data_IF_896906551502
#
_entry.id   IF_896906551502
#
_cell.length_a   1.000
_cell.length_b   1.000
_cell.length_c   1.000
_cell.angle_alpha   90.00
_cell.angle_beta   90.00
_cell.angle_gamma   90.00
#
_symmetry.space_group_name_H-M   'P 1'
#
loop_
_entity.id
_entity.type
_entity.pdbx_description
1 polymer ?
#
# COMPACT_ATOMS: atom_id res chain seq x y z
N UNK A 1 14.65 14.17 2.99
CA UNK A 1 14.73 12.96 2.92
C UNK A 1 13.60 12.14 2.38
N UNK A 2 14.15 11.03 1.16
CA UNK A 2 13.25 10.69 0.49
C UNK A 2 12.62 9.16 1.34
N UNK A 3 13.23 8.99 2.79
CA UNK A 3 12.64 7.75 3.36
C UNK A 3 11.16 7.43 3.48
N UNK A 4 9.96 8.08 3.28
CA UNK A 4 8.95 7.47 3.03
C UNK A 4 8.71 7.05 1.98
N UNK A 5 9.00 7.93 1.06
CA UNK A 5 8.02 7.57 -0.07
C UNK A 5 9.66 5.94 -0.56
N UNK A 6 10.82 5.70 -0.11
CA UNK A 6 11.26 4.43 -0.39
C UNK A 6 10.85 3.05 0.21
N UNK A 7 9.81 3.23 1.01
CA UNK A 7 9.05 2.18 1.51
C UNK A 7 7.83 1.66 0.90
N UNK A 8 7.09 2.84 0.51
CA UNK A 8 6.10 2.66 -0.50
C UNK A 8 6.53 2.47 -1.83
N UNK A 9 7.50 2.48 -2.40
CA UNK A 9 7.89 2.34 -3.83
C UNK A 9 8.55 0.83 -3.55
N UNK A 10 8.81 -0.04 -2.11
CA UNK A 10 9.19 -0.94 -2.26
C UNK A 10 7.75 -1.88 -2.32
N UNK A 11 6.99 -1.76 -1.39
CA UNK A 11 5.52 -2.31 -1.68
C UNK A 11 4.91 -1.97 -2.99
N UNK A 12 5.43 -1.00 -3.84
CA UNK A 12 4.37 -0.55 -4.77
C UNK A 12 4.67 -2.02 -5.59
N UNK A 13 6.06 -2.02 -5.98
CA UNK A 13 6.98 -2.65 -6.35
C UNK A 13 6.46 -4.72 -6.65
N UNK A 14 6.24 -4.90 -5.02
CA UNK A 14 5.75 -6.41 -4.78
C UNK A 14 4.62 -6.62 -5.08
N UNK A 15 4.05 -5.65 -4.68
CA UNK A 15 2.31 -5.51 -5.43
C UNK A 15 2.31 -5.74 -6.69
N UNK A 16 3.26 -4.97 -7.95
CA UNK A 16 3.23 -5.07 -9.07
C UNK A 16 3.42 -6.46 -9.42
N UNK A 17 4.35 -7.08 -8.70
CA UNK A 17 4.99 -8.71 -9.30
C UNK A 17 3.76 -9.79 -8.98
N UNK A 18 3.17 -9.59 -7.50
CA UNK A 18 1.62 -10.38 -7.57
C UNK A 18 0.54 -10.40 -8.27
N UNK A 19 0.62 -8.76 -8.80
CA UNK A 19 -0.09 -8.08 -9.55
C UNK A 19 -0.84 -9.28 -10.73
N UNK A 20 1.28 -9.07 -11.67
CA UNK A 20 1.32 -9.75 -12.61
C UNK A 20 0.72 -11.54 -13.03
N UNK A 21 1.19 -11.95 -11.30
CA UNK A 21 0.88 -13.17 -11.25
C UNK A 21 -0.18 -13.55 -11.65
N UNK A 22 -1.30 -12.68 -10.91
CA UNK A 22 -2.71 -12.86 -10.74
C UNK A 22 -3.43 -12.41 -11.68
N UNK A 23 -2.96 -11.35 -12.72
CA UNK A 23 -3.34 -11.57 -13.97
C UNK A 23 -3.27 -12.53 -14.83
N UNK A 24 -1.98 -13.57 -15.13
CA UNK A 24 -2.05 -14.50 -15.81
C UNK A 24 -3.36 -15.71 -15.22
N UNK A 25 -3.79 -15.43 -14.25
CA UNK A 25 -5.07 -16.03 -13.96
C UNK A 25 -6.07 -15.17 -13.76
N UNK A 26 -6.41 -14.10 -14.38
CA UNK A 26 -7.26 -13.14 -14.00
C UNK A 26 -8.71 -14.04 -14.36
N UNK A 27 -8.61 -14.87 -15.32
CA UNK A 27 -10.44 -15.38 -15.88
C UNK A 27 -10.55 -16.30 -15.00
N UNK A 28 -9.76 -17.03 -14.28
CA UNK A 28 -9.57 -17.86 -12.90
C UNK A 28 -10.26 -17.58 -11.66
N UNK A 29 -10.01 -16.48 -11.53
CA UNK A 29 -10.36 -15.55 -10.14
C UNK A 29 -11.89 -15.45 -9.67
N UNK A 30 -12.36 -15.58 -8.70
CA UNK A 30 -13.47 -15.77 -8.23
C UNK A 30 -14.36 -13.86 -8.48
N UNK A 31 -15.49 -13.87 -9.22
CA UNK A 31 -16.13 -12.59 -9.83
C UNK A 31 -15.57 -11.90 -8.60
N UNK A 32 -16.35 -12.10 -7.72
CA UNK A 32 -15.67 -10.97 -6.13
C UNK A 32 -14.49 -10.35 -6.07
N UNK A 33 -13.43 -11.17 -6.42
CA UNK A 33 -12.30 -10.72 -6.06
C UNK A 33 -11.48 -9.78 -7.39
N UNK A 34 -12.02 -10.30 -8.61
CA UNK A 34 -11.96 -9.30 -9.90
C UNK A 34 -12.26 -8.32 -9.37
N UNK A 35 -13.86 -8.05 -9.03
CA UNK A 35 -14.49 -6.72 -8.88
C UNK A 35 -13.89 -5.76 -7.40
N UNK A 36 -13.23 -6.41 -6.37
CA UNK A 36 -12.68 -5.61 -6.05
C UNK A 36 -10.88 -5.39 -6.35
N UNK A 37 -10.67 -5.91 -6.79
CA UNK A 37 -8.68 -5.51 -7.03
C UNK A 37 -9.02 -4.27 -8.45
N UNK A 38 -9.52 -4.45 -9.51
CA UNK A 38 -9.60 -4.20 -10.54
C UNK A 38 -9.99 -2.15 -10.33
N UNK A 39 -11.08 -1.71 -9.65
CA UNK A 39 -10.69 -0.73 -8.63
C UNK A 39 -9.41 -0.09 -8.05
N UNK A 40 -9.62 -1.03 -7.36
CA UNK A 40 -8.11 -0.11 -6.03
C UNK A 40 -7.06 -0.16 -7.10
N UNK A 41 -6.51 -1.33 -8.08
CA UNK A 41 -5.35 -0.91 -8.99
C UNK A 41 -5.61 -0.25 -9.50
N UNK A 42 -6.71 0.65 -10.62
CA UNK A 42 -6.60 2.03 -11.19
C UNK A 42 -6.63 3.48 -10.43
N UNK A 43 -6.89 3.22 -9.13
CA UNK A 43 -6.79 3.96 -8.04
C UNK A 43 -5.25 4.47 -7.92
N UNK A 44 -4.68 3.50 -7.47
CA UNK A 44 -3.20 3.31 -7.32
C UNK A 44 -2.97 3.84 -8.52
N UNK A 45 -2.66 3.45 -9.71
CA UNK A 45 -2.48 3.75 -10.68
C UNK A 45 -2.62 5.72 -10.97
N UNK A 46 -3.80 6.01 -10.65
CA UNK A 46 -4.43 7.27 -10.71
C UNK A 46 -3.79 8.10 -10.06
N UNK A 47 -3.33 7.77 -8.76
CA UNK A 47 -2.56 8.71 -7.53
C UNK A 47 -1.40 8.67 -8.09
N UNK A 48 -0.62 7.60 -8.67
CA UNK A 48 0.54 7.52 -8.82
C UNK A 48 1.06 8.23 -9.85
N UNK A 49 0.08 8.89 -10.66
CA UNK A 49 -0.24 9.52 -11.92
C UNK A 49 0.05 10.84 -11.57
N UNK A 50 -0.88 11.43 -10.87
CA UNK A 50 -0.96 12.50 -10.12
C UNK A 50 0.48 13.26 -9.20
N UNK A 51 0.80 12.07 -8.83
CA UNK A 51 2.47 12.79 -8.19
C UNK A 51 2.94 13.85 -8.66
N UNK A 52 2.84 13.47 -10.04
CA UNK A 52 3.54 14.22 -10.80
C UNK A 52 3.82 15.58 -11.15
N UNK A 53 2.45 16.15 -10.93
CA UNK A 53 1.71 17.51 -11.30
C UNK A 53 1.30 18.13 -10.12
N UNK A 54 1.23 17.12 -8.66
CA UNK A 54 0.82 17.48 -7.27
C UNK A 54 1.18 18.98 -7.15
N UNK A 55 0.16 19.76 -6.69
CA UNK A 55 0.56 21.16 -6.01
C UNK A 55 0.88 21.18 -4.32
N UNK A 56 0.43 20.09 -4.02
CA UNK A 56 0.42 19.75 -2.50
C UNK A 56 0.98 18.32 -2.71
N UNK A 57 2.34 17.97 -2.79
CA UNK A 57 3.07 16.52 -2.91
C UNK A 57 3.19 15.75 -1.63
N UNK A 58 2.80 16.60 -0.46
CA UNK A 58 2.80 15.32 0.83
C UNK A 58 1.64 15.04 1.08
N UNK A 59 0.34 15.46 0.57
CA UNK A 59 -0.80 14.80 0.72
C UNK A 59 -1.37 13.91 -0.88
N UNK A 60 -0.49 14.14 -1.63
CA UNK A 60 -0.59 13.31 -2.74
C UNK A 60 0.16 12.03 -2.65
N UNK A 61 1.40 11.94 -1.77
CA UNK A 61 2.16 10.64 -1.34
C UNK A 61 1.51 10.08 -0.11
N UNK A 62 0.74 10.93 0.76
CA UNK A 62 -0.08 10.54 1.46
C UNK A 62 -1.46 9.46 0.84
N UNK A 63 -1.73 10.28 -0.06
CA UNK A 63 -3.12 9.59 -0.89
C UNK A 63 -2.66 8.54 -1.57
N UNK A 64 -1.20 8.36 -1.90
CA UNK A 64 -0.88 7.16 -2.87
C UNK A 64 -0.60 5.92 -2.04
N UNK A 65 0.08 6.52 -0.52
CA UNK A 65 0.74 5.73 0.57
C UNK A 65 -0.78 4.37 0.63
N UNK A 66 -1.98 5.01 0.79
CA UNK A 66 -2.72 4.70 1.16
C UNK A 66 -3.81 3.89 0.64
N UNK A 67 -3.43 4.10 -0.33
CA UNK A 67 -4.11 3.32 -2.12
C UNK A 67 -3.23 1.95 -2.23
N UNK A 68 -2.14 2.53 -2.43
CA UNK A 68 -1.07 0.83 -2.28
C UNK A 68 -1.12 0.17 -1.06
N UNK A 69 -1.82 0.32 0.07
CA UNK A 69 -2.31 -0.63 1.02
C UNK A 69 -3.15 -1.12 0.99
N UNK A 70 -3.70 -0.62 0.57
CA UNK A 70 -4.94 -1.13 0.50
C UNK A 70 -5.00 -2.24 -0.85
N UNK A 71 -4.67 -2.20 -1.93
CA UNK A 71 -4.57 -2.86 -3.19
C UNK A 71 -3.41 -3.95 -2.75
N UNK A 72 -2.38 -3.63 -1.73
CA UNK A 72 -1.51 -4.43 -1.44
C UNK A 72 -2.10 -5.92 -0.52
N UNK A 73 -3.48 -5.27 0.46
CA UNK A 73 -3.86 -6.31 1.34
C UNK A 73 -4.51 -7.00 0.35
N UNK A 74 -5.41 -6.11 -0.62
CA UNK A 74 -6.21 -6.77 -1.57
C UNK A 74 -5.82 -8.34 -2.10
N UNK A 75 -4.50 -7.91 -2.89
CA UNK A 75 -3.87 -8.48 -3.75
C UNK A 75 -3.46 -9.72 -2.85
N UNK A 76 -2.84 -9.83 -1.20
CA UNK A 76 -2.19 -10.72 -0.72
C UNK A 76 -3.29 -11.61 -0.36
N UNK A 77 -4.74 -11.42 0.52
CA UNK A 77 -5.41 -12.16 0.40
C UNK A 77 -6.61 -12.79 -0.45
N UNK A 78 -5.96 -12.40 -1.88
CA UNK A 78 -6.45 -13.23 -3.26
C UNK A 78 -5.63 -14.12 -3.31
N UNK A 79 -4.18 -13.54 -3.21
CA UNK A 79 -3.05 -14.21 -3.82
C UNK A 79 -2.94 -15.77 -3.16
N UNK A 80 -3.04 -15.62 -1.70
CA UNK A 80 -2.99 -16.74 -0.25
C UNK A 80 -3.92 -17.87 -0.86
N UNK A 81 -4.94 -17.36 -1.59
CA UNK A 81 -5.82 -18.15 -1.50
C UNK A 81 -5.93 -18.86 -2.76
N UNK A 82 -4.66 -18.80 -4.28
CA UNK A 82 -4.61 -19.02 -5.00
C UNK A 82 -3.27 -19.88 -4.78
N UNK A 83 -3.38 -21.66 -4.81
CA UNK A 83 -1.99 -22.09 -4.90
C UNK A 83 -0.96 -21.99 -6.18
N UNK A 84 -1.42 -21.67 -7.23
CA UNK A 84 -0.95 -21.55 -8.33
C UNK A 84 -0.02 -19.85 -8.44
N UNK A 85 -0.35 -19.75 -7.54
CA UNK A 85 0.63 -17.78 -7.55
C UNK A 85 1.52 -18.15 -6.79
N UNK A 86 2.94 -17.61 -6.67
CA UNK A 86 3.95 -18.01 -6.17
C UNK A 86 4.13 -16.91 -4.91
N UNK A 87 4.18 -18.25 -3.63
CA UNK A 87 3.38 -18.05 -2.43
C UNK A 87 5.01 -17.32 -2.08
N UNK A 88 5.86 -17.68 -2.48
CA UNK A 88 7.14 -16.92 -1.55
C UNK A 88 7.10 -15.30 -2.34
N UNK A 89 6.62 -14.47 -3.13
CA UNK A 89 6.27 -13.23 -3.53
C UNK A 89 5.36 -12.68 -2.62
N UNK A 90 3.78 -13.64 -2.78
CA UNK A 90 3.12 -13.30 -1.98
C UNK A 90 3.55 -12.99 -0.40
N UNK A 91 3.87 -13.79 0.42
CA UNK A 91 4.94 -13.70 1.45
C UNK A 91 5.46 -12.26 1.41
N UNK A 92 6.54 -12.06 0.86
CA UNK A 92 7.21 -11.05 1.17
C UNK A 92 6.50 -9.65 0.45
N UNK A 93 5.93 -9.57 0.04
CA UNK A 93 4.36 -8.82 -0.32
C UNK A 93 3.52 -8.36 1.27
N UNK A 94 3.11 -9.46 1.63
CA UNK A 94 2.86 -9.49 3.43
C UNK A 94 3.49 -8.95 4.47
N UNK A 95 5.10 -9.45 4.02
CA UNK A 95 5.89 -8.75 5.03
C UNK A 95 6.45 -6.94 4.69
N UNK A 96 6.18 -6.38 3.79
CA UNK A 96 6.41 -5.66 3.08
C UNK A 96 4.84 -4.69 3.46
N UNK A 97 4.31 -4.92 3.28
CA UNK A 97 2.97 -4.44 3.77
C UNK A 97 2.58 -4.44 4.82
N UNK A 98 3.48 -5.35 6.00
CA UNK A 98 3.04 -4.95 7.86
C UNK A 98 4.29 -4.26 7.65
N UNK A 99 5.19 -4.06 7.15
CA UNK A 99 6.65 -3.17 7.84
C UNK A 99 5.74 -1.58 7.52
N UNK A 100 5.20 -1.58 6.32
CA UNK A 100 4.52 0.01 5.78
C UNK A 100 4.13 0.32 7.04
N UNK A 101 2.81 -0.57 7.70
CA UNK A 101 1.65 -0.24 8.29
C UNK A 101 2.30 -0.10 9.70
N UNK A 102 3.25 -0.62 10.52
CA UNK A 102 4.00 -0.25 11.57
C UNK A 102 4.59 0.57 11.25
N UNK A 103 5.44 1.31 10.16
CA UNK A 103 6.28 2.32 10.26
C UNK A 103 4.86 3.46 10.23
N UNK A 104 4.38 3.48 9.44
CA UNK A 104 3.02 4.79 9.75
C UNK A 104 2.45 4.59 11.67
N UNK A 105 2.31 3.43 12.04
CA UNK A 105 1.66 3.62 13.60
C UNK A 105 2.49 4.23 14.17
N UNK A 106 3.95 4.05 13.75
CA UNK A 106 5.29 4.23 14.79
C UNK A 106 4.97 5.96 14.91
N UNK A 107 4.93 6.13 13.61
CA UNK A 107 4.82 7.67 12.95
C UNK A 107 4.06 8.36 13.79
N UNK A 108 2.33 8.13 13.52
CA UNK A 108 1.47 8.35 13.93
C UNK A 108 1.59 8.45 15.81
N UNK A 109 2.03 7.84 16.57
CA UNK A 109 2.21 7.73 17.78
C UNK A 109 3.54 8.99 18.30
N UNK A 110 4.72 9.07 17.32
CA UNK A 110 5.45 10.07 17.32
C UNK A 110 4.60 10.97 17.43
N UNK A 111 3.76 11.59 16.65
CA UNK A 111 3.06 12.55 16.36
C UNK A 111 2.39 13.20 17.05
N UNK A 112 1.42 12.09 17.31
CA UNK A 112 0.67 12.62 18.73
C UNK A 112 0.99 12.84 20.22
N UNK A 113 2.44 11.97 20.02
CA UNK A 113 3.52 12.24 21.85
C UNK A 113 3.91 13.96 21.78
N UNK A 114 4.35 14.90 20.44
CA UNK A 114 4.63 15.78 20.06
C UNK A 114 3.74 16.96 20.16
N UNK A 115 2.25 16.40 19.74
CA UNK A 115 1.23 17.43 19.72
C UNK A 115 0.93 17.65 21.21
N UNK A 116 1.07 16.28 22.27
CA UNK A 116 0.29 16.06 23.69
C UNK A 116 1.49 16.84 24.15
N UNK A 117 2.75 17.22 24.00
CA UNK A 117 4.01 18.12 24.45
C UNK A 117 3.71 19.21 24.62
N UNK A 118 3.24 19.89 23.18
CA UNK A 118 3.26 21.54 22.47
C UNK A 118 1.72 21.83 22.98
N UNK A 119 0.93 20.97 23.22
CA UNK A 119 -0.37 21.12 23.70
C UNK A 119 -0.56 21.69 25.38
N UNK A 120 0.14 20.32 26.30
CA UNK A 120 0.40 20.50 27.70
C UNK A 120 0.45 21.75 27.94
N UNK A 121 -0.60 23.10 28.64
CA UNK A 121 -0.34 23.70 29.44
C UNK A 121 0.76 24.51 30.24
N UNK A 122 1.29 25.18 30.51
CA UNK A 122 2.27 25.33 31.62
C UNK A 122 1.26 25.80 32.99
N UNK A 123 1.84 24.78 33.65
CA UNK A 123 0.78 25.09 35.10
C UNK A 123 1.91 24.31 35.71
#
# INVERSE_FOLDING_TARGET
MASGMASTRVLISRAVRVARSLYGRWRLLPRADRERIAPLAEDTKEKALSLRGASDRPQAEHDLRGASETLAAALVETAEADPEVDQEEVRRLREDLRRELDRLASAEIKASRIRDETETPPG
#
